data_IF_927572894021
#
_entry.id   IF_927572894021
#
_cell.length_a   1.000
_cell.length_b   1.000
_cell.length_c   1.000
_cell.angle_alpha   90.00
_cell.angle_beta   90.00
_cell.angle_gamma   90.00
#
_symmetry.space_group_name_H-M   'P 1'
#
loop_
_entity.id
_entity.type
_entity.pdbx_description
1 polymer ?
#
# COMPACT_ATOMS: atom_id res chain seq x y z
N UNK A 1 -44.00 14.41 -84.27
CA UNK A 1 -43.73 14.83 -82.90
C UNK A 1 -44.16 14.62 -81.96
N UNK A 2 -45.56 14.70 -81.53
CA UNK A 2 -46.30 14.30 -80.04
C UNK A 2 -46.14 12.96 -79.58
N UNK A 3 -45.59 11.44 -80.24
CA UNK A 3 -44.82 10.44 -79.82
C UNK A 3 -43.38 10.69 -79.19
N UNK A 4 -42.80 11.28 -80.01
CA UNK A 4 -41.33 11.72 -79.55
C UNK A 4 -41.53 12.54 -77.83
N UNK A 5 -42.27 13.65 -78.08
CA UNK A 5 -42.32 14.28 -77.21
C UNK A 5 -42.67 13.65 -75.55
N UNK A 6 -43.90 12.39 -75.69
CA UNK A 6 -44.25 11.44 -74.72
C UNK A 6 -43.01 10.46 -74.47
N UNK A 7 -42.48 10.34 -74.98
CA UNK A 7 -40.82 9.16 -74.63
C UNK A 7 -39.91 10.01 -73.88
N UNK A 8 -40.06 10.89 -74.02
CA UNK A 8 -38.92 11.99 -73.96
C UNK A 8 -39.53 12.13 -72.15
N UNK A 9 -40.61 12.76 -72.02
CA UNK A 9 -41.26 13.00 -70.65
C UNK A 9 -41.20 11.36 -70.02
N UNK A 10 -41.05 10.51 -70.39
CA UNK A 10 -41.47 9.09 -69.76
C UNK A 10 -39.95 8.70 -69.32
N UNK A 11 -39.26 9.39 -70.00
CA UNK A 11 -37.63 8.77 -70.02
C UNK A 11 -36.80 9.83 -69.23
N UNK A 12 -37.43 10.89 -68.93
CA UNK A 12 -37.54 12.10 -68.01
C UNK A 12 -37.60 11.71 -66.12
N UNK A 13 -38.54 11.09 -66.19
CA UNK A 13 -40.12 10.61 -65.46
C UNK A 13 -38.84 8.98 -64.86
N UNK A 14 -38.72 8.28 -65.54
CA UNK A 14 -37.83 7.03 -65.35
C UNK A 14 -36.38 7.83 -65.14
N UNK A 15 -35.89 8.06 -65.45
CA UNK A 15 -34.14 8.75 -65.10
C UNK A 15 -34.22 9.62 -63.51
N UNK A 16 -35.42 10.25 -63.65
CA UNK A 16 -35.56 10.52 -61.82
C UNK A 16 -35.69 9.52 -60.84
N UNK A 17 -36.74 8.60 -61.01
CA UNK A 17 -36.91 7.42 -60.60
C UNK A 17 -35.32 6.70 -60.08
N UNK A 18 -34.87 6.12 -61.20
CA UNK A 18 -33.43 5.80 -60.98
C UNK A 18 -32.52 6.52 -60.42
N UNK A 19 -32.52 7.49 -60.38
CA UNK A 19 -31.79 8.81 -59.89
C UNK A 19 -31.84 8.52 -57.93
N UNK A 20 -33.14 8.95 -57.87
CA UNK A 20 -33.52 8.57 -56.54
C UNK A 20 -33.56 7.39 -56.29
N UNK A 21 -33.64 6.07 -56.54
CA UNK A 21 -33.21 5.63 -55.87
C UNK A 21 -31.74 4.83 -55.73
N UNK A 22 -30.95 5.27 -56.64
CA UNK A 22 -29.61 5.29 -56.77
C UNK A 22 -29.17 5.73 -55.39
N UNK A 23 -29.57 7.12 -55.30
CA UNK A 23 -28.90 8.06 -54.29
C UNK A 23 -29.58 7.29 -52.83
N UNK A 24 -30.71 7.11 -52.66
CA UNK A 24 -31.01 6.43 -50.92
C UNK A 24 -30.16 5.24 -51.21
N UNK A 25 -29.77 4.29 -52.09
CA UNK A 25 -29.14 3.35 -52.03
C UNK A 25 -27.51 3.85 -51.15
N UNK A 26 -26.67 4.77 -52.28
CA UNK A 26 -25.84 5.48 -51.96
C UNK A 26 -25.85 5.74 -50.64
N UNK A 27 -26.94 6.81 -49.99
CA UNK A 27 -27.30 7.08 -48.82
C UNK A 27 -27.35 5.94 -47.70
N UNK A 28 -28.03 5.06 -47.96
CA UNK A 28 -27.92 3.83 -47.06
C UNK A 28 -26.77 2.80 -47.26
N UNK A 29 -26.16 3.31 -47.95
CA UNK A 29 -24.35 2.16 -48.04
C UNK A 29 -23.68 3.37 -47.12
N UNK A 30 -23.73 4.17 -47.59
CA UNK A 30 -22.85 5.52 -46.25
C UNK A 30 -23.12 5.71 -44.52
N UNK A 31 -24.59 5.25 -45.02
CA UNK A 31 -25.30 4.89 -43.13
C UNK A 31 -24.75 3.56 -42.99
N UNK A 32 -24.47 2.61 -43.29
CA UNK A 32 -24.36 1.75 -42.95
C UNK A 32 -23.01 1.48 -42.74
N UNK A 33 -21.73 1.92 -43.57
CA UNK A 33 -20.56 2.07 -43.52
C UNK A 33 -20.23 3.14 -42.46
N UNK A 34 -20.49 4.00 -41.93
CA UNK A 34 -20.56 5.09 -40.58
C UNK A 34 -20.65 3.87 -39.62
N UNK A 35 -21.72 3.56 -39.85
CA UNK A 35 -22.43 2.36 -38.39
C UNK A 35 -21.57 1.04 -38.28
N UNK A 36 -20.84 0.53 -39.18
CA UNK A 36 -19.52 -0.27 -38.71
C UNK A 36 -18.58 0.77 -38.69
N UNK A 37 -17.77 1.42 -39.10
CA UNK A 37 -17.05 2.21 -38.78
C UNK A 37 -16.71 2.52 -37.31
N UNK A 38 -17.73 3.01 -37.09
CA UNK A 38 -18.03 3.84 -35.33
C UNK A 38 -18.11 2.17 -34.67
N UNK A 39 -18.84 1.41 -35.04
CA UNK A 39 -18.78 0.17 -34.31
C UNK A 39 -17.36 -0.49 -33.97
N UNK A 40 -16.77 -0.63 -34.82
CA UNK A 40 -15.29 -0.60 -34.92
C UNK A 40 -14.34 0.24 -33.95
N UNK A 41 -14.91 1.64 -34.14
CA UNK A 41 -13.60 2.45 -33.70
C UNK A 41 -14.13 2.56 -32.24
N UNK A 42 -15.00 2.16 -31.65
CA UNK A 42 -15.61 2.57 -30.04
C UNK A 42 -15.00 0.69 -30.07
N UNK A 43 -15.25 -0.33 -30.45
CA UNK A 43 -14.67 -1.76 -30.04
C UNK A 43 -13.35 -2.16 -29.83
N UNK A 44 -12.34 -0.90 -30.08
CA UNK A 44 -11.18 -1.31 -30.10
C UNK A 44 -10.33 -0.69 -29.03
N UNK A 45 -11.51 0.31 -28.78
CA UNK A 45 -10.69 1.39 -27.45
C UNK A 45 -11.16 0.22 -26.40
N UNK A 46 -10.65 0.64 -25.31
CA UNK A 46 -10.89 -0.09 -24.12
C UNK A 46 -12.53 0.12 -23.34
N UNK A 47 -12.86 -0.74 -22.61
CA UNK A 47 -14.35 -1.01 -22.17
C UNK A 47 -14.46 0.41 -21.53
N UNK A 48 -13.40 0.60 -20.32
CA UNK A 48 -13.80 1.64 -19.48
C UNK A 48 -12.09 1.99 -18.66
N UNK A 49 -11.49 3.36 -19.77
CA UNK A 49 -10.09 3.80 -19.70
C UNK A 49 -10.02 4.32 -18.13
N UNK A 50 -10.81 4.48 -16.98
CA UNK A 50 -11.28 4.45 -15.79
C UNK A 50 -11.00 3.75 -14.75
N UNK A 51 -11.47 2.11 -15.31
CA UNK A 51 -11.92 1.56 -14.71
C UNK A 51 -10.53 0.52 -14.57
N UNK A 52 -9.77 0.63 -13.63
CA UNK A 52 -8.65 -0.56 -13.51
C UNK A 52 -8.98 -1.74 -12.29
N UNK A 53 -10.13 -1.93 -12.61
CA UNK A 53 -10.44 -3.29 -11.49
C UNK A 53 -10.28 -4.12 -11.76
N UNK A 54 -9.03 -5.19 -11.54
CA UNK A 54 -8.72 -6.55 -11.96
C UNK A 54 -10.08 -7.48 -11.91
N UNK A 55 -10.22 -8.56 -12.81
CA UNK A 55 -11.54 -9.02 -12.22
C UNK A 55 -10.52 -10.44 -13.32
N UNK A 56 -11.02 -11.60 -12.31
CA UNK A 56 -10.64 -13.10 -12.76
C UNK A 56 -11.60 -13.92 -14.41
N UNK A 57 -10.76 -14.34 -14.91
CA UNK A 57 -11.38 -14.62 -16.18
C UNK A 57 -10.63 -16.11 -16.64
N UNK A 58 -11.36 -16.99 -16.84
CA UNK A 58 -11.04 -18.08 -16.98
C UNK A 58 -11.15 -18.57 -18.46
N UNK A 59 -9.91 -18.68 -19.08
CA UNK A 59 -10.03 -19.12 -20.43
C UNK A 59 -9.86 -20.81 -20.25
N UNK A 60 -10.62 -21.35 -20.83
CA UNK A 60 -10.35 -22.93 -21.12
C UNK A 60 -9.40 -23.20 -22.16
N UNK A 61 -8.44 -24.06 -21.77
CA UNK A 61 -7.49 -24.81 -23.03
C UNK A 61 -7.95 -24.77 -24.21
N UNK A 62 -7.57 -24.63 -25.26
CA UNK A 62 -7.95 -24.97 -26.95
C UNK A 62 -9.49 -23.78 -27.04
N UNK A 63 -9.85 -22.58 -26.46
CA UNK A 63 -10.58 -22.21 -26.97
C UNK A 63 -9.99 -20.85 -27.83
N UNK A 64 -10.99 -21.28 -29.06
CA UNK A 64 -10.67 -20.23 -30.51
C UNK A 64 -10.86 -18.87 -29.86
N UNK A 65 -10.26 -18.00 -30.68
CA UNK A 65 -10.49 -16.11 -30.80
C UNK A 65 -11.80 -15.79 -30.28
N UNK A 66 -13.13 -16.37 -31.29
CA UNK A 66 -14.15 -16.07 -31.21
C UNK A 66 -14.69 -16.56 -29.45
N UNK A 67 -14.23 -17.70 -28.98
CA UNK A 67 -14.28 -18.00 -27.68
C UNK A 67 -14.42 -17.23 -26.67
N UNK A 68 -12.59 -16.81 -26.71
CA UNK A 68 -12.30 -16.10 -25.92
C UNK A 68 -12.77 -14.10 -25.76
N UNK A 69 -13.09 -13.82 -27.39
CA UNK A 69 -13.79 -12.45 -27.09
C UNK A 69 -15.31 -12.80 -26.41
N UNK A 70 -15.83 -13.64 -26.74
CA UNK A 70 -16.79 -13.74 -26.14
C UNK A 70 -17.04 -13.89 -24.53
N UNK A 71 -15.93 -14.76 -24.25
CA UNK A 71 -15.72 -14.73 -22.56
C UNK A 71 -15.41 -13.24 -22.03
N UNK A 72 -14.27 -13.00 -22.80
CA UNK A 72 -14.24 -11.25 -22.13
C UNK A 72 -15.16 -10.12 -22.44
N UNK A 73 -16.44 -10.37 -23.18
CA UNK A 73 -17.46 -9.19 -23.24
C UNK A 73 -18.25 -9.55 -22.07
N UNK A 74 -18.41 -10.85 -21.98
CA UNK A 74 -19.72 -11.59 -20.80
C UNK A 74 -18.91 -11.04 -19.50
N UNK A 75 -17.67 -11.22 -19.21
CA UNK A 75 -17.03 -10.93 -17.63
C UNK A 75 -16.58 -9.13 -17.91
N UNK A 76 -16.68 -8.61 -18.87
CA UNK A 76 -16.85 -7.36 -19.10
C UNK A 76 -15.66 -6.49 -18.73
N UNK A 77 -14.96 -7.34 -19.55
CA UNK A 77 -13.56 -6.48 -20.02
C UNK A 77 -13.42 -5.61 -21.43
N UNK A 78 -13.73 -6.60 -22.41
CA UNK A 78 -13.93 -5.60 -23.89
C UNK A 78 -15.73 -5.34 -24.04
N UNK A 79 -15.49 -4.59 -24.91
CA UNK A 79 -17.10 -3.78 -25.46
C UNK A 79 -17.69 -4.46 -26.48
N UNK A 80 -16.75 -5.96 -27.07
CA UNK A 80 -17.48 -6.59 -27.93
C UNK A 80 -16.26 -7.61 -28.35
N UNK A 81 -16.79 -8.72 -28.07
CA UNK A 81 -16.16 -9.47 -28.76
C UNK A 81 -16.33 -10.27 -29.94
N UNK A 82 -16.94 -9.68 -30.81
CA UNK A 82 -16.35 -9.96 -32.48
C UNK A 82 -15.61 -8.89 -32.52
N UNK A 83 -15.76 -7.94 -32.41
CA UNK A 83 -14.40 -6.82 -32.58
C UNK A 83 -12.88 -7.22 -32.18
N UNK A 84 -12.96 -7.62 -30.99
CA UNK A 84 -11.64 -8.61 -30.53
C UNK A 84 -11.39 -9.73 -31.37
N UNK A 85 -12.12 -10.67 -32.08
CA UNK A 85 -11.82 -11.99 -32.52
C UNK A 85 -11.64 -11.10 -33.91
N UNK A 86 -12.01 -10.48 -34.80
CA UNK A 86 -11.30 -9.55 -36.22
C UNK A 86 -9.99 -9.20 -36.33
N UNK A 87 -10.12 -8.53 -34.60
CA UNK A 87 -8.84 -7.41 -34.62
C UNK A 87 -8.27 -8.39 -34.40
N UNK A 88 -7.79 -9.20 -33.31
CA UNK A 88 -6.72 -10.55 -33.34
C UNK A 88 -6.28 -10.97 -34.70
N UNK A 89 -7.38 -11.28 -35.93
CA UNK A 89 -6.79 -12.04 -36.75
C UNK A 89 -6.43 -10.98 -38.12
N UNK A 90 -6.72 -9.79 -37.83
CA UNK A 90 -6.46 -8.94 -38.35
C UNK A 90 -4.57 -8.41 -38.46
N UNK A 91 -4.52 -8.16 -36.66
CA UNK A 91 -2.61 -7.90 -36.84
C UNK A 91 -2.34 -9.07 -36.25
N UNK A 92 -2.88 -10.28 -37.11
CA UNK A 92 -1.97 -11.63 -36.74
C UNK A 92 -1.48 -12.66 -35.53
N UNK A 93 -2.06 -12.00 -34.26
CA UNK A 93 -2.17 -12.25 -32.54
C UNK A 93 -2.42 -14.18 -32.73
N UNK A 94 -1.83 -14.89 -32.13
CA UNK A 94 -2.07 -16.38 -32.26
C UNK A 94 -1.43 -17.04 -31.11
N UNK A 95 -1.75 -17.90 -31.24
CA UNK A 95 -0.75 -18.35 -29.91
C UNK A 95 -1.71 -18.22 -28.18
N UNK A 96 -2.94 -17.92 -28.22
CA UNK A 96 -3.47 -17.82 -27.07
C UNK A 96 -3.10 -18.98 -26.37
N UNK A 97 -2.96 -18.92 -25.02
CA UNK A 97 -3.06 -19.78 -23.63
C UNK A 97 -3.74 -19.99 -23.08
N UNK A 98 -4.65 -21.13 -22.27
CA UNK A 98 -5.38 -21.42 -21.44
C UNK A 98 -4.93 -21.46 -20.23
N UNK A 99 -6.20 -20.61 -19.47
CA UNK A 99 -5.85 -20.28 -18.24
C UNK A 99 -6.34 -19.42 -17.12
N UNK A 100 -6.17 -19.08 -15.75
CA UNK A 100 -7.06 -17.66 -15.46
C UNK A 100 -6.38 -16.71 -15.43
N UNK A 101 -7.08 -15.50 -15.51
CA UNK A 101 -6.32 -14.27 -16.46
C UNK A 101 -6.84 -13.09 -14.89
N UNK A 102 -5.81 -12.07 -14.51
CA UNK A 102 -6.57 -10.67 -14.11
C UNK A 102 -6.33 -9.98 -15.06
N UNK A 103 -7.68 -9.64 -15.23
CA UNK A 103 -7.68 -8.30 -16.61
C UNK A 103 -8.55 -6.95 -16.14
N UNK A 104 -8.33 -6.19 -16.24
CA UNK A 104 -8.99 -4.94 -16.32
C UNK A 104 -9.90 -4.07 -17.21
N UNK A 105 -10.68 -3.46 -17.06
CA UNK A 105 -12.17 -2.58 -18.47
C UNK A 105 -11.07 -1.85 -18.76
N UNK A 106 -10.13 -1.05 -18.45
CA UNK A 106 -8.95 0.06 -18.98
C UNK A 106 -8.29 -0.93 -19.83
N UNK A 107 -7.67 -2.07 -19.63
CA UNK A 107 -6.67 -2.75 -20.73
C UNK A 107 -7.01 -2.33 -22.49
N UNK A 108 -5.93 -2.32 -23.14
CA UNK A 108 -6.39 -2.38 -24.66
C UNK A 108 -6.07 -4.26 -24.80
N UNK A 109 -6.75 -3.87 -26.28
CA UNK A 109 -6.76 -5.21 -26.67
C UNK A 109 -5.59 -6.14 -27.28
N UNK A 110 -4.65 -5.05 -27.34
CA UNK A 110 -3.08 -5.32 -27.36
C UNK A 110 -2.38 -5.26 -26.17
N UNK A 111 -2.88 -5.11 -24.54
CA UNK A 111 -2.63 -5.22 -23.34
C UNK A 111 -2.81 -6.72 -23.36
N UNK A 112 -4.52 -6.65 -23.96
CA UNK A 112 -5.08 -8.44 -23.83
C UNK A 112 -4.30 -9.60 -24.44
N UNK A 113 -4.03 -9.44 -25.66
CA UNK A 113 -3.48 -10.23 -26.47
C UNK A 113 -2.05 -10.42 -25.73
N UNK A 114 -1.27 -9.68 -25.26
CA UNK A 114 0.01 -9.93 -24.71
C UNK A 114 -0.28 -10.84 -23.37
N UNK A 115 -1.42 -10.46 -23.02
CA UNK A 115 -0.84 -11.35 -21.83
C UNK A 115 -1.73 -12.55 -21.96
N UNK A 116 -2.29 -12.93 -22.99
CA UNK A 116 -3.45 -13.80 -23.32
C UNK A 116 -2.26 -15.15 -24.10
N UNK A 117 -0.99 -14.35 -24.71
CA UNK A 117 0.11 -15.03 -24.96
C UNK A 117 1.43 -15.59 -23.93
N UNK A 118 1.35 -14.85 -23.04
CA UNK A 118 2.49 -15.12 -21.75
C UNK A 118 2.00 -16.20 -20.88
N UNK A 119 0.18 -16.12 -20.99
CA UNK A 119 0.01 -17.72 -20.21
C UNK A 119 -0.50 -17.10 -18.88
N UNK A 120 -1.80 -17.76 -18.67
CA UNK A 120 -2.61 -17.57 -17.78
C UNK A 120 -2.37 -18.48 -16.69
N UNK A 121 -2.28 -18.39 -15.22
CA UNK A 121 -2.17 -19.11 -14.07
C UNK A 121 -3.28 -20.90 -14.10
N UNK A 122 -2.93 -21.89 -13.84
CA UNK A 122 -3.16 -23.15 -13.51
C UNK A 122 -4.35 -22.63 -12.69
N UNK A 123 -4.17 -21.80 -11.53
CA UNK A 123 -5.64 -22.42 -10.77
C UNK A 123 -5.96 -20.62 -10.91
N UNK A 124 -7.09 -20.38 -10.01
CA UNK A 124 -7.32 -18.96 -9.75
C UNK A 124 -6.21 -18.24 -9.05
N UNK A 125 -6.13 -16.91 -9.08
CA UNK A 125 -5.55 -15.99 -8.31
C UNK A 125 -6.68 -15.58 -7.89
N UNK A 126 -6.94 -15.27 -6.56
CA UNK A 126 -7.87 -14.58 -5.91
C UNK A 126 -7.50 -13.30 -6.04
N UNK A 127 -9.01 -12.26 -6.06
CA UNK A 127 -8.88 -10.86 -6.30
C UNK A 127 -8.84 -10.59 -4.78
N UNK A 128 -8.48 -9.58 -4.29
CA UNK A 128 -8.18 -9.07 -3.22
C UNK A 128 -9.44 -8.62 -2.69
N UNK A 129 -9.80 -8.98 -1.58
CA UNK A 129 -11.37 -8.22 -1.62
C UNK A 129 -11.07 -6.79 -0.99
N UNK A 130 -10.06 -6.49 -0.80
CA UNK A 130 -9.74 -5.41 0.11
C UNK A 130 -8.53 -4.77 -0.07
N UNK A 131 -7.98 -3.57 -0.07
CA UNK A 131 -6.33 -3.34 0.92
C UNK A 131 -6.59 -3.15 2.56
N UNK A 132 -5.49 -3.48 3.48
CA UNK A 132 -5.57 -2.78 4.47
C UNK A 132 -3.95 -2.01 4.35
N UNK A 133 -4.08 -0.84 4.58
CA UNK A 133 -3.10 -0.28 4.20
C UNK A 133 -2.88 0.69 5.97
N UNK A 134 -2.00 0.04 6.43
CA UNK A 134 -1.17 0.59 7.90
C UNK A 134 0.09 1.46 7.97
N UNK A 135 -0.79 3.01 8.21
CA UNK A 135 0.74 3.63 8.25
C UNK A 135 1.92 3.49 9.37
N UNK A 136 2.92 4.34 8.82
CA UNK A 136 4.39 3.95 9.48
C UNK A 136 4.22 4.68 11.14
N UNK A 137 4.57 4.26 11.75
CA UNK A 137 4.08 4.93 13.48
C UNK A 137 2.90 4.49 14.43
N UNK A 138 2.33 3.86 13.59
CA UNK A 138 0.90 3.25 14.24
C UNK A 138 1.51 2.60 15.38
N UNK A 139 0.75 2.37 16.36
CA UNK A 139 0.75 1.31 17.86
C UNK A 139 -0.21 0.43 17.23
N UNK A 140 -0.06 -0.82 17.77
CA UNK A 140 -0.69 -2.32 17.40
C UNK A 140 -2.48 -2.00 17.58
N UNK A 141 -3.07 -1.17 18.68
CA UNK A 141 -4.15 -0.44 18.84
C UNK A 141 -4.35 0.22 17.68
N UNK A 142 -4.13 1.30 16.89
CA UNK A 142 -4.15 1.81 15.75
C UNK A 142 -4.20 0.75 14.71
N UNK A 143 -3.68 -0.14 14.82
CA UNK A 143 -3.36 -1.20 13.48
C UNK A 143 -4.65 -2.05 13.74
N UNK A 144 -4.96 -2.14 14.80
CA UNK A 144 -6.66 -2.88 14.99
C UNK A 144 -7.73 -1.83 14.57
N UNK A 145 -7.53 -0.92 14.90
CA UNK A 145 -8.78 0.10 14.45
C UNK A 145 -8.45 -0.11 12.50
N UNK A 146 -7.48 0.12 11.98
CA UNK A 146 -7.35 -0.01 10.44
C UNK A 146 -7.85 -0.82 9.82
N UNK A 147 -7.67 -2.02 10.13
CA UNK A 147 -8.23 -3.66 10.31
C UNK A 147 -9.67 -3.66 10.13
N UNK A 148 -9.88 -3.07 11.30
CA UNK A 148 -11.29 -3.14 11.58
C UNK A 148 -12.38 -2.20 10.66
N UNK A 149 -11.66 -1.19 10.29
CA UNK A 149 -12.18 -0.09 9.28
C UNK A 149 -12.53 -0.98 7.69
N UNK A 150 -11.41 -1.29 7.53
CA UNK A 150 -10.85 -2.30 5.67
C UNK A 150 -11.48 -4.21 6.03
N UNK A 151 -11.96 -4.25 7.18
CA UNK A 151 -12.67 -5.70 7.24
C UNK A 151 -13.86 -5.88 7.72
N UNK A 152 -14.14 -7.17 8.32
CA UNK A 152 -14.80 -7.70 8.96
C UNK A 152 -14.44 -8.09 10.34
N UNK A 153 -13.13 -7.92 10.30
CA UNK A 153 -12.33 -7.98 12.00
C UNK A 153 -12.45 -6.96 12.75
N UNK A 154 -13.23 -7.15 13.89
CA UNK A 154 -13.06 -6.19 15.01
C UNK A 154 -11.93 -5.70 15.19
N UNK A 155 -11.46 -4.22 15.90
CA UNK A 155 -10.56 -4.21 16.57
C UNK A 155 -10.29 -5.16 17.49
N UNK A 156 -11.10 -5.40 18.72
CA UNK A 156 -11.31 -6.28 19.49
C UNK A 156 -10.75 -7.65 19.48
N UNK A 157 -11.68 -8.03 18.49
CA UNK A 157 -11.01 -9.53 18.41
C UNK A 157 -9.25 -9.01 17.26
N UNK A 158 -8.55 -8.77 16.87
CA UNK A 158 -7.52 -8.20 16.72
C UNK A 158 -6.66 -8.22 17.63
N UNK A 159 -7.13 -7.27 18.25
CA UNK A 159 -5.81 -7.01 19.70
C UNK A 159 -6.12 -8.52 20.58
N UNK A 160 -7.03 -9.19 21.21
CA UNK A 160 -7.08 -10.16 21.77
C UNK A 160 -6.50 -11.39 20.93
N UNK A 161 -6.65 -11.53 19.65
CA UNK A 161 -5.86 -12.65 18.92
C UNK A 161 -4.34 -12.07 18.75
N UNK A 162 -3.92 -11.32 18.97
CA UNK A 162 -2.36 -10.49 19.08
C UNK A 162 -2.05 -11.21 20.75
N UNK A 163 -2.81 -11.02 21.36
CA UNK A 163 -2.37 -11.46 22.84
C UNK A 163 -2.78 -12.93 23.37
N UNK A 164 -3.35 -13.80 22.00
CA UNK A 164 -3.38 -15.39 22.82
C UNK A 164 -2.48 -15.71 22.48
N UNK A 165 -1.92 -16.53 23.96
CA UNK A 165 -0.79 -16.83 24.45
C UNK A 165 -0.41 -18.30 23.41
N UNK A 166 -1.04 -18.92 22.67
CA UNK A 166 -1.10 -19.93 22.16
C UNK A 166 -0.90 -20.16 20.95
N UNK A 167 -1.32 -18.59 19.92
CA UNK A 167 -0.92 -18.29 19.00
C UNK A 167 0.38 -17.23 18.90
N UNK A 168 0.63 -16.53 20.00
CA UNK A 168 1.82 -16.08 19.90
C UNK A 168 2.89 -17.18 20.07
N UNK A 169 2.67 -18.32 21.11
CA UNK A 169 3.81 -19.58 20.79
C UNK A 169 3.76 -19.95 19.67
N UNK A 170 2.63 -20.30 18.88
CA UNK A 170 2.89 -20.76 17.26
C UNK A 170 3.72 -19.59 16.47
N UNK A 171 3.83 -18.46 16.64
CA UNK A 171 4.74 -17.25 16.20
C UNK A 171 6.14 -17.19 16.37
N UNK A 172 6.43 -17.77 17.92
CA UNK A 172 7.59 -17.81 18.55
C UNK A 172 8.17 -18.89 17.94
N UNK A 173 7.73 -20.07 17.39
CA UNK A 173 8.03 -21.21 16.92
C UNK A 173 8.31 -20.97 15.56
N UNK A 174 7.84 -19.88 14.80
CA UNK A 174 7.89 -20.17 13.30
C UNK A 174 8.75 -19.12 13.03
N UNK A 175 9.15 -17.93 14.28
CA UNK A 175 10.02 -16.70 14.14
C UNK A 175 10.51 -16.88 14.94
N UNK A 176 11.58 -17.97 15.43
CA UNK A 176 12.43 -17.75 16.79
C UNK A 176 13.44 -16.51 16.76
N UNK A 177 14.19 -16.61 15.62
CA UNK A 177 15.30 -15.44 15.40
C UNK A 177 14.60 -13.57 15.65
N UNK A 178 13.67 -13.62 14.85
CA UNK A 178 13.06 -12.15 15.12
C UNK A 178 12.39 -12.05 16.42
N UNK A 179 11.32 -13.07 17.32
CA UNK A 179 10.45 -12.85 18.16
C UNK A 179 11.38 -13.58 19.60
N UNK A 180 12.77 -14.18 19.30
CA UNK A 180 13.49 -14.27 20.66
C UNK A 180 13.37 -13.20 21.84
N UNK A 181 13.73 -11.90 21.35
CA UNK A 181 13.68 -10.82 22.21
C UNK A 181 12.90 -10.36 22.95
N UNK A 182 11.77 -10.11 22.64
CA UNK A 182 10.17 -9.63 22.17
C UNK A 182 9.67 -11.16 23.30
N UNK A 183 9.82 -12.31 23.21
CA UNK A 183 9.22 -13.46 23.89
C UNK A 183 10.07 -13.14 25.65
N UNK A 184 11.72 -12.60 25.77
CA UNK A 184 11.97 -12.70 26.80
C UNK A 184 11.66 -11.12 27.27
N UNK A 185 11.38 -10.66 26.76
CA UNK A 185 10.57 -8.79 27.46
C UNK A 185 9.69 -9.39 28.68
N UNK A 186 10.18 -8.62 29.69
CA UNK A 186 8.89 -8.28 30.92
C UNK A 186 8.46 -7.00 30.99
N UNK A 187 7.24 -6.74 31.47
CA UNK A 187 6.22 -5.84 31.76
C UNK A 187 6.03 -5.12 30.12
N UNK A 188 6.69 -5.71 29.07
CA UNK A 188 5.82 -5.14 28.05
C UNK A 188 3.88 -5.08 27.90
N UNK A 189 3.58 -4.00 27.10
CA UNK A 189 2.13 -3.87 26.78
C UNK A 189 1.78 -5.04 25.93
N UNK A 190 2.43 -5.24 24.69
CA UNK A 190 2.05 -6.35 23.94
C UNK A 190 3.49 -6.68 23.34
N UNK A 191 2.97 -7.92 23.10
CA UNK A 191 4.47 -8.74 22.41
C UNK A 191 4.51 -8.26 20.70
N UNK A 192 4.15 -7.88 20.62
CA UNK A 192 3.71 -7.63 19.02
C UNK A 192 3.38 -5.91 18.55
N UNK A 193 3.73 -5.52 19.82
CA UNK A 193 4.30 -3.70 19.30
C UNK A 193 5.55 -3.50 18.86
N UNK A 194 5.85 -2.89 17.70
CA UNK A 194 6.59 -2.83 16.99
C UNK A 194 7.03 -3.74 16.06
N UNK A 195 6.11 -5.13 15.60
CA UNK A 195 6.19 -6.04 15.07
C UNK A 195 5.59 -6.17 14.31
N UNK A 196 4.41 -5.51 13.52
CA UNK A 196 3.45 -5.41 12.69
C UNK A 196 4.24 -4.37 11.67
N UNK A 197 4.43 -4.52 10.66
CA UNK A 197 5.26 -3.75 9.92
C UNK A 197 4.57 -3.06 9.03
N UNK A 198 4.72 -1.71 9.24
CA UNK A 198 3.87 -0.87 8.67
C UNK A 198 3.68 -1.11 6.53
N UNK A 199 2.68 -1.75 6.13
CA UNK A 199 2.84 -1.67 4.72
C UNK A 199 0.75 -1.46 3.90
N UNK A 200 0.86 -1.89 2.68
CA UNK A 200 -0.23 -2.39 2.50
C UNK A 200 -0.25 -4.00 2.25
N UNK A 201 -1.02 -4.42 2.98
CA UNK A 201 -1.59 -5.76 2.30
C UNK A 201 -2.96 -6.22 2.13
N UNK A 202 -2.78 -7.37 1.14
CA UNK A 202 -3.94 -7.54 0.36
C UNK A 202 -5.04 -8.32 1.36
N UNK A 203 -6.14 -8.07 1.65
CA UNK A 203 -7.31 -8.76 1.93
C UNK A 203 -7.84 -9.35 1.51
N UNK A 204 -8.62 -10.78 1.93
CA UNK A 204 -9.25 -11.58 1.38
C UNK A 204 -10.73 -11.94 2.35
N UNK A 205 -11.40 -12.30 2.07
CA UNK A 205 -12.97 -12.28 2.92
C UNK A 205 -12.93 -13.45 4.28
N UNK A 206 -11.98 -14.50 3.59
CA UNK A 206 -11.50 -15.86 4.33
C UNK A 206 -10.15 -15.77 5.41
N UNK A 207 -9.72 -14.75 5.46
CA UNK A 207 -8.35 -14.75 6.28
C UNK A 207 -8.86 -14.64 7.30
N UNK A 208 -8.65 -14.37 8.37
CA UNK A 208 -8.61 -14.43 9.83
C UNK A 208 -7.43 -13.22 10.43
N UNK A 209 -7.97 -12.70 12.16
CA UNK A 209 -7.26 -11.78 11.82
C UNK A 209 -5.37 -13.13 12.64
N UNK A 210 -5.79 -14.05 12.81
CA UNK A 210 -4.37 -14.66 13.08
C UNK A 210 -3.76 -14.80 11.68
N UNK A 211 -4.29 -14.48 10.37
CA UNK A 211 -3.55 -14.72 9.34
C UNK A 211 -2.86 -13.16 8.85
N UNK A 212 -4.02 -12.21 9.05
CA UNK A 212 -3.19 -10.86 9.10
C UNK A 212 -2.10 -10.75 9.72
N UNK A 213 -1.81 -10.56 11.06
CA UNK A 213 -0.99 -10.70 12.21
C UNK A 213 0.26 -11.38 11.64
N UNK A 214 0.31 -12.70 10.99
CA UNK A 214 0.83 -13.32 10.67
C UNK A 214 1.53 -13.13 9.54
N UNK A 215 1.24 -12.26 8.35
CA UNK A 215 1.88 -11.56 7.14
C UNK A 215 2.46 -10.33 7.17
N UNK A 216 2.07 -9.80 9.03
CA UNK A 216 2.43 -8.45 9.26
C UNK A 216 3.86 -9.04 9.77
N UNK A 217 3.78 -9.82 10.82
CA UNK A 217 5.24 -10.04 11.90
C UNK A 217 5.86 -10.82 10.33
N UNK A 218 5.25 -11.75 9.35
CA UNK A 218 6.17 -12.19 8.78
C UNK A 218 7.04 -10.74 7.66
N UNK A 219 6.38 -10.08 7.24
CA UNK A 219 6.88 -8.80 7.09
C UNK A 219 8.36 -8.66 7.14
N UNK A 220 8.19 -8.22 8.55
CA UNK A 220 8.85 -7.41 9.54
C UNK A 220 10.20 -8.41 9.42
N UNK A 221 9.83 -9.81 9.53
CA UNK A 221 11.03 -11.07 9.68
C UNK A 221 11.72 -10.49 7.97
N UNK A 222 11.27 -10.56 6.91
CA UNK A 222 11.80 -10.18 5.45
C UNK A 222 12.40 -8.83 5.75
N UNK A 223 11.86 -7.99 6.12
CA UNK A 223 12.35 -6.27 6.37
C UNK A 223 13.72 -6.83 6.90
N UNK A 224 14.02 -7.79 8.52
CA UNK A 224 15.38 -7.33 9.13
C UNK A 224 15.93 -8.51 8.74
N UNK A 225 15.71 -9.71 8.17
CA UNK A 225 16.62 -10.42 7.38
C UNK A 225 17.77 -10.17 6.51
N UNK A 226 16.94 -8.82 5.66
CA UNK A 226 18.14 -8.65 4.83
C UNK A 226 19.09 -7.14 5.36
N UNK A 227 18.69 -6.86 6.65
CA UNK A 227 19.48 -6.07 7.33
C UNK A 227 20.39 -7.17 8.49
N UNK A 228 20.26 -8.31 8.50
CA UNK A 228 20.96 -8.85 9.77
C UNK A 228 22.64 -9.22 9.73
N UNK A 229 23.44 -8.61 8.88
CA UNK A 229 24.57 -8.06 8.92
C UNK A 229 24.47 -6.72 10.00
N UNK A 230 24.05 -5.65 9.50
CA UNK A 230 24.06 -4.30 10.50
C UNK A 230 23.30 -4.61 11.76
N UNK A 231 22.62 -5.84 12.32
CA UNK A 231 22.03 -5.96 13.43
C UNK A 231 22.50 -6.13 14.31
N UNK A 232 23.50 -7.99 13.58
CA UNK A 232 24.76 -8.13 14.02
C UNK A 232 25.87 -7.23 14.75
N UNK A 233 25.92 -6.03 14.12
CA UNK A 233 27.33 -5.45 14.33
C UNK A 233 26.70 -4.37 14.87
N UNK A 234 25.35 -3.71 15.33
CA UNK A 234 24.91 -2.62 16.56
C UNK A 234 25.05 -3.73 18.00
N UNK A 235 25.36 -4.80 18.42
CA UNK A 235 25.11 -5.47 19.30
C UNK A 235 24.39 -5.45 20.24
N UNK A 236 22.90 -5.04 19.60
CA UNK A 236 21.60 -4.94 20.34
C UNK A 236 20.66 -5.48 19.43
N UNK A 237 19.61 -6.23 20.68
CA UNK A 237 18.83 -7.04 20.41
C UNK A 237 17.51 -6.61 19.13
N UNK A 238 16.42 -7.42 18.56
CA UNK A 238 16.01 -6.51 18.01
C UNK A 238 15.02 -6.07 18.68
N UNK A 239 14.16 -6.01 19.90
CA UNK A 239 13.74 -5.97 21.17
C UNK A 239 14.33 -3.94 20.98
N UNK A 240 15.39 -3.88 21.28
CA UNK A 240 15.93 -3.05 21.88
C UNK A 240 16.09 -1.74 20.58
N UNK A 241 16.32 -2.62 19.14
CA UNK A 241 16.30 -1.70 17.76
C UNK A 241 14.73 -1.64 17.05
N UNK A 242 13.79 -2.55 17.87
CA UNK A 242 12.45 -2.18 17.09
C UNK A 242 11.97 -1.01 18.14
N UNK A 243 12.53 -0.67 19.68
CA UNK A 243 12.07 0.22 20.32
C UNK A 243 12.64 1.80 20.24
N UNK A 244 14.35 1.59 19.77
CA UNK A 244 14.87 2.95 19.55
C UNK A 244 14.38 3.18 18.05
N UNK A 245 13.57 2.57 17.11
CA UNK A 245 13.09 3.07 15.60
C UNK A 245 11.69 3.56 15.98
N UNK A 246 10.94 3.03 17.02
CA UNK A 246 9.62 3.17 17.05
C UNK A 246 9.44 4.88 18.05
N UNK A 247 10.73 5.04 18.69
CA UNK A 247 11.07 6.98 19.15
C UNK A 247 11.61 7.52 17.83
N UNK A 248 12.61 7.38 17.19
CA UNK A 248 12.96 7.87 15.93
C UNK A 248 12.01 8.38 14.85
N UNK A 249 10.54 7.27 14.48
CA UNK A 249 10.27 7.67 13.78
C UNK A 249 9.09 8.55 14.17
N UNK A 250 8.89 8.99 15.23
CA UNK A 250 7.82 9.70 16.07
C UNK A 250 8.62 11.05 16.13
N UNK A 251 9.85 11.47 16.54
CA UNK A 251 10.66 12.39 16.86
C UNK A 251 11.37 12.90 15.77
N UNK A 252 10.99 12.12 14.45
CA UNK A 252 12.08 12.53 13.48
C UNK A 252 11.63 12.40 11.69
N UNK A 253 11.08 13.76 11.33
CA UNK A 253 10.35 13.86 9.98
C UNK A 253 11.25 13.59 8.71
N UNK A 254 12.78 13.76 8.66
CA UNK A 254 13.77 13.00 7.40
C UNK A 254 14.60 12.50 7.98
N UNK A 255 15.10 11.90 6.75
CA UNK A 255 15.75 10.39 7.22
C UNK A 255 17.39 11.28 7.89
N UNK A 256 18.24 12.12 7.58
CA UNK A 256 19.09 12.85 7.95
C UNK A 256 19.00 13.30 9.34
N UNK A 257 17.92 13.72 9.82
CA UNK A 257 17.21 14.06 11.24
C UNK A 257 17.21 12.76 12.03
N UNK A 258 16.44 11.63 11.58
CA UNK A 258 16.10 10.07 12.13
C UNK A 258 17.74 10.01 12.44
N UNK A 259 18.64 9.73 11.68
CA UNK A 259 19.97 9.33 11.89
C UNK A 259 20.52 9.75 13.40
N UNK A 260 20.08 11.11 13.16
CA UNK A 260 21.08 12.33 14.09
C UNK A 260 20.27 11.92 15.59
N UNK A 261 18.98 11.77 15.79
CA UNK A 261 17.96 11.32 17.33
C UNK A 261 18.21 10.51 17.17
N UNK A 262 18.17 9.07 16.37
CA UNK A 262 19.13 8.04 16.40
C UNK A 262 20.20 8.51 17.58
N UNK A 263 21.04 8.24 16.96
CA UNK A 263 22.60 8.65 17.74
C UNK A 263 22.49 9.50 18.82
N UNK A 264 21.84 10.38 19.20
CA UNK A 264 21.27 10.58 20.13
C UNK A 264 21.06 10.12 21.65
N UNK A 265 20.03 9.14 20.84
CA UNK A 265 19.24 8.31 21.72
C UNK A 265 20.51 7.35 22.20
N UNK A 266 20.96 6.49 21.46
CA UNK A 266 22.31 5.81 21.72
C UNK A 266 23.47 6.24 22.53
N UNK A 267 23.76 7.40 22.03
CA UNK A 267 24.37 8.34 23.04
C UNK A 267 24.23 8.65 24.38
N UNK A 268 22.99 8.75 24.28
CA UNK A 268 22.67 9.22 25.95
C UNK A 268 22.31 7.66 26.89
N UNK A 269 22.03 6.51 26.38
CA UNK A 269 21.98 5.23 26.42
C UNK A 269 23.37 4.67 26.87
N UNK A 270 24.63 5.09 26.71
CA UNK A 270 25.80 5.20 26.29
C UNK A 270 26.84 5.47 27.34
N UNK A 271 25.99 6.74 28.18
CA UNK A 271 26.43 7.32 29.35
C UNK A 271 25.28 7.01 30.74
N UNK A 272 24.27 6.62 30.03
CA UNK A 272 23.35 6.32 31.40
C UNK A 272 22.30 7.70 31.56
N UNK A 273 22.49 8.53 30.36
CA UNK A 273 21.10 9.14 30.77
C UNK A 273 19.70 8.98 30.23
N UNK A 274 19.28 9.58 30.77
CA UNK A 274 17.55 9.10 30.18
C UNK A 274 17.11 9.71 28.60
N UNK A 275 16.37 8.96 28.27
CA UNK A 275 15.53 9.31 26.88
C UNK A 275 15.43 10.18 26.98
N UNK A 276 13.78 10.82 27.84
CA UNK A 276 13.45 11.91 28.28
C UNK A 276 12.28 11.83 26.69
N UNK A 277 11.48 11.42 26.24
CA UNK A 277 10.85 11.41 24.99
C UNK A 277 9.37 11.49 25.42
N UNK A 278 8.83 12.46 25.32
CA UNK A 278 7.13 12.75 25.31
C UNK A 278 6.50 11.91 24.86
N UNK A 279 6.97 10.62 23.77
CA UNK A 279 6.07 9.73 23.38
C UNK A 279 5.80 8.52 24.17
N UNK A 280 7.20 8.43 25.08
CA UNK A 280 6.99 7.51 25.73
C UNK A 280 5.49 8.00 27.13
N UNK A 281 5.62 9.21 27.64
CA UNK A 281 4.53 9.16 28.04
C UNK A 281 3.05 8.99 28.00
N UNK A 282 2.87 9.61 26.71
CA UNK A 282 1.70 10.00 25.43
C UNK A 282 1.41 7.87 25.58
N UNK A 283 2.45 7.12 25.23
CA UNK A 283 1.98 5.52 25.09
C UNK A 283 1.47 4.90 26.87
N UNK A 284 2.16 5.63 27.60
CA UNK A 284 1.96 4.60 28.90
C UNK A 284 0.44 5.89 29.66
N UNK A 285 -0.03 6.71 29.48
CA UNK A 285 -1.20 7.60 29.44
C UNK A 285 -2.61 6.90 28.78
N UNK A 286 -1.88 5.93 27.67
CA UNK A 286 -3.18 5.60 26.23
C UNK A 286 -3.95 6.32 25.97
N UNK A 287 -3.53 7.69 25.87
CA UNK A 287 -4.28 8.86 25.31
C UNK A 287 -3.77 9.93 24.60
N UNK A 288 -4.32 10.27 23.38
CA UNK A 288 -4.06 11.05 22.64
C UNK A 288 -3.97 12.88 23.16
N UNK A 289 -2.83 13.36 23.70
CA UNK A 289 -2.64 14.78 23.69
C UNK A 289 -1.40 15.35 22.88
N UNK A 290 -1.72 16.53 22.61
CA UNK A 290 -1.33 17.68 21.70
C UNK A 290 -0.10 17.99 22.69
N UNK A 291 -0.41 18.15 24.12
CA UNK A 291 0.44 19.05 25.16
C UNK A 291 0.54 18.06 26.34
N UNK A 292 1.70 17.26 27.09
CA UNK A 292 1.58 16.97 27.99
C UNK A 292 2.26 18.31 29.21
N UNK A 293 1.18 17.90 30.92
CA UNK A 293 1.61 18.81 31.28
C UNK A 293 2.67 18.03 32.86
N UNK A 294 3.08 19.00 33.49
CA UNK A 294 4.04 17.95 34.55
C UNK A 294 3.41 17.17 34.91
N UNK A 295 2.04 16.85 35.78
CA UNK A 295 1.46 15.81 36.26
C UNK A 295 1.79 14.59 35.55
N UNK A 296 1.59 14.84 33.80
CA UNK A 296 1.58 13.69 32.99
C UNK A 296 3.01 13.14 33.20
N UNK A 297 3.85 14.03 33.21
CA UNK A 297 5.43 13.33 32.97
C UNK A 297 5.70 12.10 34.37
N UNK A 298 4.73 12.53 35.16
CA UNK A 298 4.42 11.79 36.64
C UNK A 298 4.10 10.44 36.51
N UNK A 299 3.54 10.05 35.71
CA UNK A 299 2.68 8.84 35.34
C UNK A 299 3.79 7.94 35.66
N UNK A 300 3.32 6.52 36.99
CA UNK A 300 4.07 5.47 37.14
C UNK A 300 3.75 4.26 36.11
N UNK A 301 5.04 3.98 34.72
CA UNK A 301 4.12 3.22 34.45
C UNK A 301 6.03 2.88 33.62
N UNK A 302 6.40 1.19 33.30
CA UNK A 302 7.62 0.55 32.94
C UNK A 302 8.23 1.52 31.67
N UNK A 303 7.19 2.00 30.77
CA UNK A 303 7.37 3.10 29.40
C UNK A 303 7.69 4.05 29.89
N UNK A 304 7.51 4.92 30.80
CA UNK A 304 7.89 6.49 31.46
C UNK A 304 9.32 6.45 31.29
N UNK A 305 10.21 7.21 30.59
CA UNK A 305 11.15 7.12 29.98
C UNK A 305 12.01 8.46 30.50
N UNK A 306 10.84 9.43 31.41
CA UNK A 306 11.70 10.53 31.97
C UNK A 306 12.12 10.18 33.50
N UNK A 307 11.21 9.28 33.90
CA UNK A 307 11.98 8.45 35.31
C UNK A 307 12.05 6.94 35.08
N UNK A 308 12.15 6.32 33.99
CA UNK A 308 13.32 5.06 34.34
C UNK A 308 14.60 4.84 33.22
N UNK A 309 15.09 4.91 33.73
CA UNK A 309 16.43 5.04 32.86
C UNK A 309 16.11 3.29 31.71
N UNK A 310 17.23 3.45 30.29
CA UNK A 310 17.52 3.00 29.34
C UNK A 310 16.17 2.77 28.33
N UNK A 311 15.71 1.79 27.66
CA UNK A 311 14.94 2.29 26.81
C UNK A 311 12.97 1.19 27.09
N UNK A 312 12.98 1.12 28.32
CA UNK A 312 11.72 0.49 28.75
C UNK A 312 11.53 -0.66 28.07
N UNK A 313 10.43 -1.20 28.42
CA UNK A 313 9.72 -2.82 27.88
C UNK A 313 10.19 -3.20 26.65
N UNK A 314 9.85 -1.99 25.79
CA UNK A 314 9.50 -2.37 24.09
C UNK A 314 9.29 -1.49 23.22
N UNK A 315 8.70 -1.73 22.29
CA UNK A 315 8.19 -0.50 21.39
C UNK A 315 6.81 0.28 21.45
N UNK A 316 6.76 1.21 21.19
CA UNK A 316 5.84 2.52 21.78
C UNK A 316 4.79 2.30 19.83
N UNK A 317 5.20 1.75 19.14
CA UNK A 317 4.88 1.81 17.47
C UNK A 317 5.37 0.77 16.85
N UNK A 318 5.00 0.50 15.39
CA UNK A 318 5.82 -0.33 14.54
C UNK A 318 6.17 1.13 13.26
N UNK A 319 7.96 0.62 13.82
CA UNK A 319 8.43 1.64 13.26
C UNK A 319 8.62 1.33 11.38
N UNK A 320 8.61 2.81 10.77
CA UNK A 320 9.23 2.43 9.38
C UNK A 320 10.20 1.85 8.82
N UNK A 321 10.48 1.61 7.78
CA UNK A 321 11.81 1.37 7.44
C UNK A 321 12.96 1.77 7.69
N UNK A 322 12.79 3.74 7.45
CA UNK A 322 13.68 4.26 7.44
C UNK A 322 14.05 4.66 8.81
N UNK A 323 13.39 4.61 9.45
CA UNK A 323 13.73 4.83 11.42
C UNK A 323 14.13 3.54 11.73
N UNK A 324 14.13 2.55 11.10
CA UNK A 324 15.26 1.20 11.70
C UNK A 324 16.73 1.24 11.30
N UNK A 325 16.55 1.85 9.69
CA UNK A 325 17.64 2.02 8.82
C UNK A 325 18.78 3.17 9.61
N UNK A 326 18.07 4.55 10.32
CA UNK A 326 18.68 5.28 11.27
C UNK A 326 18.86 4.59 12.23
N UNK A 327 18.45 3.98 12.68
CA UNK A 327 18.93 3.27 14.08
C UNK A 327 20.17 2.52 14.13
N UNK A 328 20.50 1.49 12.83
CA UNK A 328 21.20 0.00 12.38
C UNK A 328 22.42 1.41 12.10
N UNK A 329 22.15 2.23 11.17
CA UNK A 329 22.85 3.26 11.00
C UNK A 329 23.18 4.58 11.20
N UNK A 330 23.15 4.65 12.24
CA UNK A 330 23.45 6.27 13.12
C UNK A 330 23.84 7.10 12.34
N UNK A 331 24.27 8.59 12.71
CA UNK A 331 24.80 9.64 12.06
C UNK A 331 26.44 9.20 12.88
N UNK A 332 27.67 10.17 12.88
CA UNK A 332 28.70 10.05 13.68
C UNK A 332 28.64 11.41 13.85
N UNK A 333 28.31 11.41 15.32
CA UNK A 333 28.24 12.82 16.06
C UNK A 333 28.39 12.37 17.91
N UNK A 334 28.11 13.55 18.53
CA UNK A 334 28.33 13.50 20.17
C UNK A 334 27.39 14.20 20.31
N UNK A 335 25.90 14.08 19.89
CA UNK A 335 24.91 15.20 20.49
C UNK A 335 24.16 14.34 21.73
N UNK A 336 23.62 15.29 22.11
CA UNK A 336 23.21 14.42 23.66
C UNK A 336 21.68 14.93 23.48
N UNK A 337 21.50 16.65 22.88
CA UNK A 337 20.15 17.13 22.81
C UNK A 337 19.57 17.25 21.50
N UNK A 338 18.15 17.28 21.32
CA UNK A 338 17.93 18.18 19.81
C UNK A 338 16.23 18.84 20.55
N UNK A 339 16.24 19.51 19.56
CA UNK A 339 14.58 20.40 19.88
C UNK A 339 14.15 20.35 18.10
N UNK A 340 12.67 20.52 18.09
CA UNK A 340 12.33 20.75 16.93
C UNK A 340 11.67 22.09 16.71
N UNK A 341 11.81 22.84 15.88
CA UNK A 341 11.10 23.94 15.43
C UNK A 341 9.97 23.59 14.89
N UNK A 342 8.87 23.51 15.41
CA UNK A 342 7.82 23.21 14.93
C UNK A 342 6.90 24.07 13.75
N UNK A 343 7.54 25.35 13.55
CA UNK A 343 6.63 26.31 12.95
C UNK A 343 7.67 25.73 11.27
N UNK A 344 8.68 25.63 11.41
CA UNK A 344 9.60 25.22 9.89
C UNK A 344 10.28 23.71 9.88
N UNK A 345 9.98 22.91 10.65
CA UNK A 345 9.96 21.54 10.91
C UNK A 345 11.52 21.49 10.96
N UNK A 346 13.03 22.52 11.23
CA UNK A 346 14.07 22.26 11.54
C UNK A 346 14.25 21.93 12.47
N UNK A 347 14.77 20.78 13.08
CA UNK A 347 15.71 19.98 13.99
C UNK A 347 16.92 20.50 14.17
N UNK A 348 17.51 20.92 15.83
CA UNK A 348 18.69 21.55 16.14
C UNK A 348 19.08 20.75 17.31
N UNK A 349 20.75 20.41 16.97
CA UNK A 349 20.91 19.19 17.90
C UNK A 349 22.06 20.36 18.83
N UNK A 350 22.48 19.51 19.88
CA UNK A 350 23.57 20.02 20.94
C UNK A 350 24.48 18.59 21.25
N UNK A 351 25.53 19.50 21.80
CA UNK A 351 26.37 18.07 22.69
C UNK A 351 25.84 18.54 24.06
N UNK A 352 25.90 19.40 24.71
CA UNK A 352 25.61 20.18 25.73
C UNK A 352 24.15 20.54 26.11
N UNK A 353 24.40 20.95 27.19
CA UNK A 353 22.78 21.17 28.19
C UNK A 353 22.83 22.90 28.00
N UNK A 354 23.59 23.48 28.13
CA UNK A 354 24.05 25.20 28.10
C UNK A 354 23.95 25.03 26.27
N UNK A 355 24.28 24.69 25.33
CA UNK A 355 24.08 25.03 24.01
C UNK A 355 22.71 24.27 23.61
N UNK A 356 21.93 23.58 24.08
CA UNK A 356 20.57 22.87 23.83
C UNK A 356 19.60 24.29 24.21
N UNK A 357 19.92 24.85 25.68
CA UNK A 357 18.90 26.07 26.24
C UNK A 357 19.52 27.41 25.51
N UNK A 358 20.35 27.97 24.57
CA UNK A 358 20.76 28.75 24.38
C UNK A 358 19.67 28.42 22.33
N UNK A 359 19.78 27.19 21.93
CA UNK A 359 19.31 27.20 20.86
C UNK A 359 17.69 27.16 20.66
N UNK A 360 17.25 26.73 22.25
CA UNK A 360 15.55 26.70 22.52
C UNK A 360 15.48 28.27 22.32
N UNK A 361 16.51 29.19 23.23
CA UNK A 361 15.94 30.52 23.62
C UNK A 361 15.87 31.38 22.02
N UNK A 362 16.94 30.86 21.04
CA UNK A 362 16.85 31.28 19.73
C UNK A 362 15.87 30.85 18.66
N UNK A 363 15.80 30.26 18.89
CA UNK A 363 14.61 29.24 17.80
C UNK A 363 13.40 28.77 18.00
N UNK A 364 13.18 28.72 19.54
CA UNK A 364 11.99 28.48 19.92
C UNK A 364 11.29 29.42 21.12
N UNK A 365 11.83 29.92 22.33
CA UNK A 365 10.82 30.89 22.68
C UNK A 365 10.66 32.15 21.97
N UNK A 366 11.61 32.57 21.39
CA UNK A 366 11.66 34.03 20.70
C UNK A 366 10.55 34.24 19.68
N UNK A 367 9.96 33.01 19.26
CA UNK A 367 8.85 33.53 17.84
C UNK A 367 7.46 33.49 18.65
N UNK A 368 7.49 33.90 20.18
CA UNK A 368 6.54 34.03 20.80
C UNK A 368 6.41 35.34 21.02
N UNK A 369 6.77 36.41 20.90
CA UNK A 369 6.92 37.77 20.95
C UNK A 369 6.34 38.46 20.07
#
# INVERSE_FOLDING_TARGET
MRRQQAREKENRMVRKIVITLVSALVILAMILGFSVYRYWQTGTQPLNANDSTLKQVEIPIGTSNKGIGNILEKNKIIKSGLVFNYYMKMENQTDFKGGFYQMSPDMTLDDIAALLKEGGTEEPLALADGKISVPEGYSLEQVAEVVNEATDISAEEFIKTANDEAFLKELYEAYPELLASTKAAKDVRYHLEGYLFPATYNYYKDKTAKDIITEMVDKTNQVLTTRQEQINASHHSIQEILTLASLVEKEGVTSPDRRNIAKVFLNRLDIGMRIESDITILYALQKHKVHLSYEDLEVDSPYNLYRNDGLGPGPFNNPGLDAIDAVLNPADNNYYYFLANVETGKVYFAETYEEHLQLKEEHIDNLNN
#
